data_IF_606159274737
#
_entry.id   IF_606159274737
#
_cell.length_a   1.000
_cell.length_b   1.000
_cell.length_c   1.000
_cell.angle_alpha   90.00
_cell.angle_beta   90.00
_cell.angle_gamma   90.00
#
_symmetry.space_group_name_H-M   'P 1'
#
loop_
_entity.id
_entity.type
_entity.pdbx_description
1 polymer ?
#
# COMPACT_ATOMS: atom_id res chain seq x y z
N UNK A 1 28.26 36.70 -2.91
CA UNK A 1 27.89 35.37 -4.22
C UNK A 1 27.75 34.11 -3.62
N UNK A 2 28.83 33.58 -2.68
CA UNK A 2 27.94 32.26 -1.64
C UNK A 2 27.35 32.62 -0.56
N UNK A 3 26.89 33.31 -0.03
CA UNK A 3 25.17 33.37 0.89
C UNK A 3 24.44 33.36 -0.09
N UNK A 4 24.41 33.78 -1.01
CA UNK A 4 23.14 33.60 -1.65
C UNK A 4 23.04 32.26 -2.13
N UNK A 5 23.63 31.70 -2.92
CA UNK A 5 24.08 30.62 -3.34
C UNK A 5 23.72 29.50 -1.94
N UNK A 6 24.03 29.75 -1.01
CA UNK A 6 23.99 28.98 0.18
C UNK A 6 22.20 29.21 0.54
N UNK A 7 21.68 30.47 0.59
CA UNK A 7 20.09 30.51 0.70
C UNK A 7 19.16 30.16 0.25
N UNK A 8 19.63 30.12 -1.58
CA UNK A 8 19.17 29.61 -2.30
C UNK A 8 18.92 28.07 -2.16
N UNK A 9 20.02 27.25 -2.03
CA UNK A 9 20.29 25.73 -1.35
C UNK A 9 18.74 25.53 -0.23
N UNK A 10 18.87 26.12 0.41
CA UNK A 10 18.17 25.83 1.83
C UNK A 10 17.04 26.50 1.38
N UNK A 11 16.61 27.05 0.73
CA UNK A 11 14.93 27.63 0.12
C UNK A 11 14.53 26.44 -0.85
N UNK A 12 15.55 25.60 -1.73
CA UNK A 12 15.04 24.88 -2.58
C UNK A 12 15.17 23.28 -1.71
N UNK A 13 15.72 23.24 -1.10
CA UNK A 13 15.74 22.20 -0.02
C UNK A 13 14.27 21.94 1.06
N UNK A 14 13.98 22.92 1.74
CA UNK A 14 12.48 23.14 2.11
C UNK A 14 11.26 22.88 1.29
N UNK A 15 11.94 23.59 0.12
CA UNK A 15 10.51 23.14 -0.88
C UNK A 15 10.60 21.67 -1.09
N UNK A 16 11.34 20.64 -1.27
CA UNK A 16 11.36 19.44 -2.00
C UNK A 16 11.06 18.82 -0.48
N UNK A 17 11.44 18.74 1.33
CA UNK A 17 11.08 18.73 1.84
C UNK A 17 9.23 18.61 1.73
N UNK A 18 8.30 20.06 1.95
CA UNK A 18 7.05 20.08 1.76
C UNK A 18 6.34 19.08 0.95
N UNK A 19 6.74 19.33 0.01
CA UNK A 19 6.40 17.99 -1.46
C UNK A 19 5.88 17.18 -1.13
N UNK A 20 6.71 15.90 -0.32
CA UNK A 20 6.81 14.70 0.26
C UNK A 20 5.77 14.40 1.51
N UNK A 21 6.13 15.67 2.11
CA UNK A 21 4.96 15.89 3.57
C UNK A 21 3.74 15.50 3.00
N UNK A 22 3.56 17.04 2.33
CA UNK A 22 1.86 16.93 1.37
C UNK A 22 1.42 15.21 0.46
N UNK A 23 2.65 14.53 0.09
CA UNK A 23 1.77 13.34 -0.31
C UNK A 23 1.53 12.00 0.60
N UNK A 24 2.38 11.90 2.08
CA UNK A 24 1.96 11.34 2.64
C UNK A 24 1.10 11.46 3.03
N UNK A 25 0.76 12.56 4.05
CA UNK A 25 -0.58 12.78 4.22
C UNK A 25 -1.82 13.02 3.44
N UNK A 26 -1.72 12.91 2.36
CA UNK A 26 -2.45 12.34 1.18
C UNK A 26 -2.59 11.01 1.51
N UNK A 27 -1.65 9.99 1.09
CA UNK A 27 -1.97 8.98 0.91
C UNK A 27 -2.52 8.28 2.32
N UNK A 28 -2.33 8.51 3.76
CA UNK A 28 -2.82 8.21 4.67
C UNK A 28 -4.35 8.67 4.61
N UNK A 29 -4.90 10.32 3.93
CA UNK A 29 -6.10 10.08 3.97
C UNK A 29 -6.76 9.11 3.30
N UNK A 30 -6.29 8.69 2.10
CA UNK A 30 -6.77 7.93 1.08
C UNK A 30 -7.03 6.41 1.91
N UNK A 31 -6.49 6.08 2.77
CA UNK A 31 -5.98 5.11 3.40
C UNK A 31 -7.63 4.84 3.87
N UNK A 32 -7.45 6.23 4.95
CA UNK A 32 -9.07 6.15 5.74
C UNK A 32 -10.18 5.79 5.35
N UNK A 33 -9.96 6.52 3.85
CA UNK A 33 -11.32 6.49 3.01
C UNK A 33 -12.03 5.37 2.09
N UNK A 34 -10.39 4.10 2.29
CA UNK A 34 -10.82 2.85 0.92
C UNK A 34 -11.57 2.42 2.07
N UNK A 35 -12.17 2.09 3.38
CA UNK A 35 -13.11 1.65 3.68
C UNK A 35 -14.72 1.68 3.52
N UNK A 36 -14.50 3.40 3.68
CA UNK A 36 -15.96 4.10 3.57
C UNK A 36 -16.29 3.91 2.23
N UNK A 37 -15.13 4.59 1.03
CA UNK A 37 -15.61 4.94 -0.25
C UNK A 37 -14.56 4.44 -1.25
N UNK A 38 -15.21 3.17 -1.43
CA UNK A 38 -13.27 2.91 -2.16
C UNK A 38 -12.94 3.03 -3.83
N UNK A 39 -14.47 3.67 -4.26
CA UNK A 39 -14.50 4.22 -5.90
C UNK A 39 -13.87 5.68 -5.65
N UNK A 40 -13.69 6.42 -4.63
CA UNK A 40 -13.71 7.38 -4.75
C UNK A 40 -11.80 7.75 -4.01
N UNK A 41 -11.42 6.53 -3.30
CA UNK A 41 -10.15 6.00 -3.26
C UNK A 41 -9.45 5.63 -4.12
N UNK A 42 -10.09 4.76 -5.32
CA UNK A 42 -9.23 4.78 -6.13
C UNK A 42 -9.51 5.95 -6.97
N UNK A 43 -10.25 6.68 -7.41
CA UNK A 43 -9.97 7.96 -8.25
C UNK A 43 -9.72 9.34 -7.68
N UNK A 44 -9.06 9.02 -6.49
CA UNK A 44 -7.71 9.94 -5.77
C UNK A 44 -6.75 9.30 -5.99
N UNK A 45 -6.08 8.31 -6.01
CA UNK A 45 -5.08 7.37 -6.07
C UNK A 45 -4.72 7.37 -7.31
N UNK A 46 -5.62 7.54 -8.51
CA UNK A 46 -5.42 7.34 -9.90
C UNK A 46 -5.13 8.93 -10.21
N UNK A 47 -5.12 9.85 -9.72
CA UNK A 47 -4.69 11.46 -9.85
C UNK A 47 -3.31 11.57 -9.42
N UNK A 48 -2.30 10.87 -8.53
CA UNK A 48 -0.77 10.94 -8.18
C UNK A 48 -0.70 10.96 -9.41
N UNK A 49 0.43 11.82 -9.92
CA UNK A 49 0.88 11.44 -11.43
C UNK A 49 2.40 11.30 -10.44
N UNK A 50 3.03 10.41 -11.44
CA UNK A 50 4.39 9.81 -11.80
C UNK A 50 4.39 9.04 -10.38
N UNK A 51 3.51 7.87 -10.30
CA UNK A 51 3.73 7.16 -8.53
C UNK A 51 5.09 6.57 -8.86
N UNK A 52 5.70 6.47 -9.64
CA UNK A 52 7.18 5.60 -10.13
C UNK A 52 8.56 6.08 -9.47
N UNK A 53 7.83 7.72 -9.20
CA UNK A 53 9.19 8.83 -8.49
C UNK A 53 8.77 8.80 -6.99
N UNK A 54 7.72 8.64 -6.53
CA UNK A 54 7.67 8.44 -5.11
C UNK A 54 8.84 7.93 -4.07
N UNK A 55 8.82 8.33 -2.78
CA UNK A 55 10.19 7.94 -2.27
C UNK A 55 9.52 6.70 -1.97
N UNK A 56 10.64 5.42 -1.42
CA UNK A 56 10.21 4.44 -0.84
C UNK A 56 8.76 3.98 -0.02
N UNK A 57 9.04 4.27 1.04
CA UNK A 57 8.01 4.53 2.16
C UNK A 57 6.34 4.47 1.31
N UNK A 58 6.17 6.20 0.47
CA UNK A 58 5.09 6.58 -0.54
C UNK A 58 4.53 5.84 -1.49
N UNK A 59 6.12 5.28 -2.04
CA UNK A 59 5.53 4.12 -3.20
C UNK A 59 5.52 2.49 -2.63
N UNK A 60 5.26 2.28 -1.51
CA UNK A 60 4.96 1.03 -0.72
C UNK A 60 3.43 1.23 -0.13
N UNK A 61 2.75 2.52 0.06
CA UNK A 61 1.80 3.07 0.64
C UNK A 61 0.77 2.98 -0.45
N UNK A 62 1.32 3.53 -1.99
CA UNK A 62 0.52 4.19 -3.07
C UNK A 62 0.01 2.57 -3.57
N UNK A 63 1.53 1.34 -3.74
CA UNK A 63 0.68 0.41 -3.98
C UNK A 63 -0.02 -0.82 -3.55
N UNK A 64 0.29 -0.54 -2.20
CA UNK A 64 -0.77 -1.45 -1.32
C UNK A 64 -2.07 -0.70 -1.14
N UNK A 65 -2.60 0.66 -1.61
CA UNK A 65 -3.69 1.39 -1.43
C UNK A 65 -4.13 0.69 -2.64
N UNK A 66 -3.55 0.82 -3.84
CA UNK A 66 -4.35 0.67 -5.03
C UNK A 66 -4.37 -0.45 -5.34
N UNK A 67 -3.35 -1.72 -5.21
CA UNK A 67 -3.98 -3.41 -4.91
C UNK A 67 -5.25 -3.46 -3.90
N UNK A 68 -5.33 -2.77 -2.47
CA UNK A 68 -6.57 -2.67 -1.79
C UNK A 68 -7.88 -2.34 -2.51
N UNK A 69 -7.83 -1.23 -2.79
CA UNK A 69 -8.66 -0.79 -3.47
C UNK A 69 -9.50 -1.40 -5.06
N UNK A 70 -8.01 -1.61 -5.29
CA UNK A 70 -8.61 -2.92 -6.74
C UNK A 70 -9.47 -3.75 -6.15
N UNK A 71 -9.20 -4.54 -5.47
CA UNK A 71 -9.58 -5.86 -4.52
C UNK A 71 -10.88 -5.47 -4.50
N UNK A 72 -11.37 -4.49 -4.02
CA UNK A 72 -12.84 -4.17 -3.06
C UNK A 72 -13.53 -3.97 -4.52
N UNK A 73 -13.38 -3.04 -5.35
CA UNK A 73 -14.17 -2.66 -6.63
C UNK A 73 -14.50 -3.73 -7.28
N UNK A 74 -16.05 -3.42 -8.16
CA UNK A 74 -15.97 -4.12 -8.95
C UNK A 74 -15.15 -3.71 -10.20
N UNK A 75 -14.10 -3.02 -10.37
CA UNK A 75 -13.36 -2.76 -11.31
C UNK A 75 -12.52 -3.97 -11.77
N UNK A 76 -12.93 -4.37 -12.65
CA UNK A 76 -12.01 -5.75 -13.51
C UNK A 76 -10.49 -5.26 -14.04
N UNK A 77 -10.00 -4.34 -13.38
CA UNK A 77 -8.87 -3.93 -13.88
C UNK A 77 -7.66 -5.16 -13.76
N UNK A 78 -6.85 -4.77 -14.86
CA UNK A 78 -5.49 -6.33 -14.77
C UNK A 78 -4.95 -6.38 -12.60
N UNK A 79 -5.36 -7.37 -12.37
CA UNK A 79 -4.71 -7.38 -10.87
C UNK A 79 -3.10 -7.60 -10.97
N UNK A 80 -2.14 -6.84 -10.72
CA UNK A 80 -0.99 -6.72 -11.11
C UNK A 80 -0.38 -7.93 -9.79
N UNK A 81 0.28 -8.73 -10.05
CA UNK A 81 1.50 -8.97 -8.82
C UNK A 81 2.47 -8.03 -8.59
N UNK A 82 2.98 -7.32 -9.61
CA UNK A 82 3.91 -6.73 -9.57
C UNK A 82 3.93 -5.25 -8.75
N UNK A 83 2.56 -4.70 -8.58
CA UNK A 83 2.19 -3.63 -7.90
C UNK A 83 2.53 -4.04 -6.33
N UNK A 84 1.59 -5.30 -6.00
CA UNK A 84 1.46 -5.71 -4.19
C UNK A 84 3.11 -5.62 -3.87
N UNK A 85 4.30 -6.27 -5.23
CA UNK A 85 4.92 -7.04 -4.34
C UNK A 85 6.29 -5.62 -4.04
N UNK A 86 5.64 -4.56 -4.12
CA UNK A 86 6.64 -3.33 -3.95
C UNK A 86 6.39 -2.97 -2.42
N UNK A 87 4.91 -3.34 -2.35
CA UNK A 87 4.67 -2.93 -1.34
C UNK A 87 5.05 -3.89 0.02
N UNK A 88 4.95 -5.28 0.12
CA UNK A 88 5.45 -6.50 0.02
C UNK A 88 7.30 -6.26 0.65
N UNK A 89 7.84 -6.01 -0.02
CA UNK A 89 9.51 -5.66 -0.39
C UNK A 89 9.91 -4.31 0.62
N UNK A 90 8.80 -3.70 0.46
CA UNK A 90 9.26 -2.40 1.51
C UNK A 90 9.01 -2.48 3.26
N UNK A 91 7.67 -2.90 3.07
CA UNK A 91 7.03 -3.36 4.67
C UNK A 91 7.69 -4.48 5.70
N UNK A 92 8.13 -6.01 4.57
CA UNK A 92 8.80 -6.88 5.05
C UNK A 92 9.93 -6.37 5.97
N UNK A 93 10.64 -5.43 5.48
CA UNK A 93 12.13 -4.82 6.33
C UNK A 93 11.72 -3.64 6.91
N UNK A 94 10.49 -3.68 7.46
CA UNK A 94 9.96 -2.50 8.72
C UNK A 94 9.56 -3.03 10.05
N UNK A 95 9.19 -2.59 10.69
CA UNK A 95 8.99 -2.77 12.01
C UNK A 95 7.24 -2.55 11.67
N UNK A 96 6.71 -2.04 10.53
CA UNK A 96 5.13 -1.74 10.41
C UNK A 96 4.73 -3.52 9.85
N UNK A 97 3.99 -3.97 10.85
CA UNK A 97 3.64 -5.19 11.42
C UNK A 97 1.95 -5.47 9.81
N UNK A 98 1.59 -4.10 10.29
CA UNK A 98 -0.21 -3.64 10.25
C UNK A 98 0.14 -3.98 8.40
N UNK A 99 0.77 -3.00 8.22
CA UNK A 99 0.67 -2.71 6.97
C UNK A 99 1.50 -3.88 5.88
N UNK A 100 2.37 -4.47 6.87
CA UNK A 100 3.31 -5.75 6.19
C UNK A 100 1.75 -6.91 6.03
N UNK A 101 1.19 -7.50 7.05
CA UNK A 101 -0.14 -8.03 7.17
C UNK A 101 -1.21 -7.41 6.19
N UNK A 102 -1.11 -6.33 5.81
CA UNK A 102 -2.16 -6.10 4.83
C UNK A 102 -1.51 -6.47 3.49
N UNK A 103 -0.36 -6.27 3.32
CA UNK A 103 -0.12 -5.97 1.79
C UNK A 103 0.19 -7.75 1.19
N UNK A 104 0.59 -8.81 2.34
CA UNK A 104 0.54 -10.33 1.92
C UNK A 104 -1.24 -11.11 2.03
N UNK A 105 -2.30 -10.07 2.67
CA UNK A 105 -3.28 -10.21 2.14
C UNK A 105 -3.85 -9.75 1.30
N UNK A 106 -3.61 -9.01 0.47
CA UNK A 106 -3.74 -7.89 -0.98
C UNK A 106 -3.37 -8.86 -1.66
N UNK A 107 -1.69 -9.53 -1.63
CA UNK A 107 -1.60 -10.18 -2.35
C UNK A 107 -2.11 -11.73 -2.86
N UNK A 108 -2.39 -12.25 -1.26
CA UNK A 108 -3.90 -13.66 -1.64
C UNK A 108 -4.48 -13.54 -2.38
N UNK A 109 -5.62 -12.29 -2.34
CA UNK A 109 -6.54 -12.34 -3.34
C UNK A 109 -5.86 -12.11 -4.12
N UNK A 110 -4.84 -11.41 -4.83
CA UNK A 110 -4.49 -11.54 -6.38
C UNK A 110 -4.04 -12.83 -6.77
N UNK A 111 -3.38 -13.56 -5.95
CA UNK A 111 -2.97 -14.84 -6.20
C UNK A 111 -4.17 -15.81 -6.55
N UNK A 112 -5.57 -15.71 -5.58
CA UNK A 112 -6.53 -16.51 -5.62
C UNK A 112 -7.12 -16.27 -6.65
N UNK A 113 -7.36 -14.29 -6.98
CA UNK A 113 -7.75 -14.25 -8.81
C UNK A 113 -7.09 -14.74 -9.60
N UNK A 114 -6.11 -14.94 -9.77
CA UNK A 114 -5.16 -15.52 -11.03
C UNK A 114 -5.00 -16.95 -10.36
N UNK A 115 -5.85 -17.59 -10.15
CA UNK A 115 -6.03 -19.07 -9.76
C UNK A 115 -4.79 -19.89 -9.15
N UNK A 116 -3.85 -19.04 -8.93
CA UNK A 116 -2.78 -19.53 -8.13
C UNK A 116 -2.98 -19.79 -6.69
N UNK A 117 -3.49 -21.08 -6.55
CA UNK A 117 -4.20 -21.33 -5.21
C UNK A 117 -2.56 -21.30 -4.37
N UNK A 118 -1.33 -22.05 -4.22
CA UNK A 118 -0.07 -22.21 -3.59
C UNK A 118 0.29 -20.87 -3.24
N UNK A 119 0.81 -19.78 -4.22
CA UNK A 119 0.64 -18.64 -3.27
C UNK A 119 -0.12 -18.11 -3.36
N UNK A 120 -1.82 -18.42 -3.13
CA UNK A 120 -2.81 -17.34 -2.39
C UNK A 120 -2.63 -18.49 -1.10
N UNK A 121 -2.73 -19.30 -1.07
CA UNK A 121 -2.62 -19.88 1.07
C UNK A 121 -0.57 -19.64 1.62
N UNK A 122 0.37 -19.14 0.39
CA UNK A 122 1.40 -18.48 1.19
C UNK A 122 1.48 -17.36 1.65
N UNK A 123 0.60 -16.69 0.66
CA UNK A 123 0.39 -15.34 1.30
C UNK A 123 -0.35 -14.82 2.54
N UNK A 124 -1.40 -16.02 2.79
CA UNK A 124 -2.47 -15.94 3.38
C UNK A 124 -1.98 -16.39 4.71
N UNK A 125 -0.79 -16.84 4.87
CA UNK A 125 -0.15 -17.74 6.04
C UNK A 125 0.78 -16.59 6.44
N UNK A 126 1.32 -16.06 5.38
CA UNK A 126 2.08 -14.66 5.70
C UNK A 126 1.32 -13.53 6.65
N UNK A 127 0.54 -13.28 6.42
CA UNK A 127 -0.56 -12.72 6.64
C UNK A 127 -0.87 -12.89 8.52
N UNK A 128 -1.32 -14.01 8.44
CA UNK A 128 -1.09 -14.55 9.97
C UNK A 128 0.20 -14.55 10.55
N UNK A 129 1.12 -14.79 10.04
CA UNK A 129 2.02 -14.66 10.61
C UNK A 129 2.92 -12.96 11.38
N UNK A 130 2.90 -12.24 10.13
CA UNK A 130 2.77 -10.81 10.48
C UNK A 130 1.70 -10.05 11.56
N UNK A 131 0.76 -10.80 11.14
CA UNK A 131 -0.63 -10.48 12.53
C UNK A 131 -0.24 -10.82 14.05
N UNK A 132 0.70 -12.05 14.14
CA UNK A 132 1.17 -12.56 15.70
C UNK A 132 -0.34 -12.69 16.33
N UNK A 133 0.00 -11.86 17.69
CA UNK A 133 -0.98 -12.04 18.34
C UNK A 133 -1.42 -10.37 18.56
N UNK A 134 -1.71 -9.84 17.09
CA UNK A 134 -2.55 -8.51 17.28
C UNK A 134 -3.97 -8.69 17.29
N UNK A 135 -4.48 -7.53 17.91
CA UNK A 135 -6.00 -7.32 18.30
C UNK A 135 -6.91 -6.76 16.53
N UNK A 136 -6.24 -7.27 15.81
CA UNK A 136 -6.88 -7.27 14.55
C UNK A 136 -8.19 -8.36 13.96
N UNK A 137 -8.92 -8.48 15.01
CA UNK A 137 -9.37 -9.17 14.60
C UNK A 137 -10.47 -9.73 12.90
N UNK A 138 -10.50 -8.27 12.86
CA UNK A 138 -11.43 -8.26 11.29
C UNK A 138 -10.47 -8.72 10.07
N UNK A 139 -9.35 -8.58 10.31
CA UNK A 139 -8.06 -8.86 9.57
C UNK A 139 -7.97 -10.86 10.02
N UNK A 140 -7.91 -10.79 10.52
CA UNK A 140 -7.92 -12.28 10.96
C UNK A 140 -8.45 -13.36 10.52
N UNK A 141 -10.15 -12.50 10.43
CA UNK A 141 -11.40 -13.08 10.74
C UNK A 141 -12.01 -13.44 8.93
N UNK A 142 -11.08 -12.16 8.07
CA UNK A 142 -11.31 -12.57 6.42
C UNK A 142 -10.05 -13.47 6.19
N UNK A 143 -8.82 -13.36 6.52
CA UNK A 143 -8.21 -14.53 5.92
C UNK A 143 -8.53 -15.83 6.43
N UNK A 144 -9.00 -16.09 7.43
CA UNK A 144 -9.50 -17.53 7.60
C UNK A 144 -10.81 -17.59 6.91
N UNK A 145 -11.37 -17.07 6.69
CA UNK A 145 -12.65 -16.93 6.07
C UNK A 145 -12.38 -17.52 4.63
N UNK A 146 -11.53 -17.02 3.66
CA UNK A 146 -10.45 -16.88 2.44
C UNK A 146 -10.24 -18.49 2.28
N UNK A 147 -9.38 -18.37 3.69
CA UNK A 147 -8.27 -20.16 3.37
C UNK A 147 -9.35 -21.43 3.79
N UNK A 148 -10.67 -21.08 4.17
CA UNK A 148 -11.70 -22.12 4.31
C UNK A 148 -12.46 -22.08 2.82
N UNK A 149 -12.29 -21.37 1.89
CA UNK A 149 -12.91 -21.80 0.96
C UNK A 149 -12.20 -21.96 -0.37
#
# INVERSE_FOLDING_TARGET
MKHLRQTLLFILLGFLLSACRHTADRLLSIEQLIRLKPDSALSLLRQIQYPERLSDSNGALYALLMTQVINQSSDEGHKSDSLISVAIDYYKGTKDSAHAALAYYNAGLVAMDNEDSEASLHNFLKTIDWLGESDNDELQFMVRYKMSR
#
